data_IF_390963567721
#
_entry.id   IF_390963567721
#
_cell.length_a   1.000
_cell.length_b   1.000
_cell.length_c   1.000
_cell.angle_alpha   90.00
_cell.angle_beta   90.00
_cell.angle_gamma   90.00
#
_symmetry.space_group_name_H-M   'P 1'
#
loop_
_entity.id
_entity.type
_entity.pdbx_description
1 polymer ?
#
# COMPACT_ATOMS: atom_id res chain seq x y z
N UNK A 1 -28.11 -2.59 -66.93
CA UNK A 1 -26.99 -2.07 -66.48
C UNK A 1 -27.18 -0.96 -65.49
N UNK A 2 -27.21 -2.31 -64.03
CA UNK A 2 -27.09 -1.09 -62.47
C UNK A 2 -25.99 -1.60 -62.28
N UNK A 3 -24.62 -0.22 -62.15
CA UNK A 3 -24.15 -0.55 -61.10
C UNK A 3 -24.13 -0.23 -60.11
N UNK A 4 -24.05 -1.41 -58.54
CA UNK A 4 -23.89 -1.32 -57.32
C UNK A 4 -22.74 -0.74 -56.58
N UNK A 5 -23.32 0.61 -55.93
CA UNK A 5 -21.73 1.34 -54.98
C UNK A 5 -21.06 0.03 -54.11
N UNK A 6 -19.40 0.16 -54.04
CA UNK A 6 -19.00 -0.80 -53.18
C UNK A 6 -19.05 0.45 -51.78
N UNK A 7 -19.63 -0.38 -50.74
CA UNK A 7 -19.75 0.75 -49.26
C UNK A 7 -18.44 0.42 -48.51
N UNK A 8 -17.75 1.60 -48.04
CA UNK A 8 -16.50 1.44 -47.65
C UNK A 8 -16.72 1.40 -46.28
N UNK A 9 -16.58 0.33 -45.79
CA UNK A 9 -17.17 -0.28 -44.06
C UNK A 9 -16.38 -1.30 -43.81
N UNK A 10 -15.31 -1.11 -43.72
CA UNK A 10 -14.64 -2.54 -43.44
C UNK A 10 -13.07 -2.43 -42.81
N UNK A 11 -12.53 -1.40 -42.27
CA UNK A 11 -11.37 -0.98 -42.03
C UNK A 11 -11.33 -1.06 -40.18
N UNK A 12 -11.93 -0.06 -39.73
CA UNK A 12 -12.99 -0.02 -38.61
C UNK A 12 -13.14 -1.13 -37.48
N UNK A 13 -13.77 -1.81 -38.11
CA UNK A 13 -14.00 -3.13 -37.91
C UNK A 13 -12.99 -4.19 -37.02
N UNK A 14 -12.16 -4.64 -38.23
CA UNK A 14 -11.15 -5.30 -38.54
C UNK A 14 -9.69 -4.97 -37.34
N UNK A 15 -9.35 -3.71 -36.91
CA UNK A 15 -9.18 -3.23 -36.02
C UNK A 15 -9.71 -3.34 -34.40
N UNK A 16 -11.04 -2.98 -34.23
CA UNK A 16 -11.56 -3.67 -33.43
C UNK A 16 -11.98 -4.88 -33.00
N UNK A 17 -12.21 -5.69 -33.93
CA UNK A 17 -11.93 -7.10 -34.25
C UNK A 17 -10.96 -7.69 -33.69
N UNK A 18 -9.70 -7.22 -34.06
CA UNK A 18 -8.00 -7.57 -33.79
C UNK A 18 -8.10 -7.53 -32.10
N UNK A 19 -8.13 -5.81 -31.89
CA UNK A 19 -7.79 -5.56 -30.13
C UNK A 19 -8.96 -6.05 -29.64
N UNK A 20 -10.19 -6.61 -29.75
CA UNK A 20 -10.97 -7.55 -28.93
C UNK A 20 -10.26 -8.92 -28.57
N UNK A 21 -9.14 -9.58 -29.51
CA UNK A 21 -8.47 -10.77 -30.01
C UNK A 21 -7.12 -10.63 -29.10
N UNK A 22 -6.95 -9.63 -28.80
CA UNK A 22 -6.07 -9.23 -27.58
C UNK A 22 -6.17 -8.98 -26.00
N UNK A 23 -7.28 -7.82 -26.01
CA UNK A 23 -7.95 -7.42 -24.65
C UNK A 23 -8.76 -8.36 -24.43
N UNK A 24 -8.37 -9.85 -24.24
CA UNK A 24 -9.22 -11.47 -23.46
C UNK A 24 -10.41 -10.84 -22.72
N UNK A 25 -11.57 -10.58 -23.33
CA UNK A 25 -12.44 -10.54 -22.66
C UNK A 25 -13.37 -12.08 -22.63
N UNK A 26 -12.71 -12.75 -21.98
CA UNK A 26 -13.07 -14.45 -21.36
C UNK A 26 -12.72 -13.92 -19.86
N UNK A 27 -13.57 -13.22 -19.58
CA UNK A 27 -13.33 -12.84 -17.65
C UNK A 27 -13.43 -14.20 -16.99
N UNK A 28 -12.95 -15.59 -17.67
CA UNK A 28 -13.67 -16.84 -17.50
C UNK A 28 -12.84 -17.67 -16.03
N UNK A 29 -12.54 -16.87 -15.21
CA UNK A 29 -11.25 -17.42 -14.31
C UNK A 29 -11.24 -16.89 -13.07
N UNK A 30 -11.62 -17.57 -12.13
CA UNK A 30 -11.87 -16.46 -10.41
C UNK A 30 -10.19 -16.08 -10.17
N UNK A 31 -10.26 -15.61 -9.22
CA UNK A 31 -8.99 -15.35 -8.48
C UNK A 31 -7.85 -16.03 -8.41
N UNK A 32 -7.97 -17.22 -8.55
CA UNK A 32 -6.55 -18.32 -8.19
C UNK A 32 -7.11 -19.12 -9.56
N UNK A 33 -7.76 -18.78 -11.02
CA UNK A 33 -7.54 -19.21 -12.14
C UNK A 33 -6.02 -18.68 -12.96
N UNK A 34 -5.09 -18.81 -12.68
CA UNK A 34 -3.88 -18.04 -13.63
C UNK A 34 -4.24 -18.73 -15.23
N UNK A 35 -3.98 -17.58 -16.00
CA UNK A 35 -3.35 -17.97 -17.78
C UNK A 35 -2.07 -18.29 -17.73
N UNK A 36 -1.22 -18.01 -16.77
CA UNK A 36 0.32 -18.06 -17.17
C UNK A 36 1.00 -17.90 -15.88
N UNK A 37 2.35 -18.25 -15.68
CA UNK A 37 2.80 -18.01 -14.02
C UNK A 37 3.25 -16.54 -14.23
N UNK A 38 3.44 -16.07 -12.79
CA UNK A 38 3.40 -14.74 -11.89
C UNK A 38 4.85 -15.14 -11.63
N UNK A 39 5.86 -14.32 -11.72
CA UNK A 39 7.25 -14.23 -10.97
C UNK A 39 8.23 -13.76 -11.39
N UNK A 40 9.36 -14.01 -11.17
CA UNK A 40 10.61 -13.18 -11.49
C UNK A 40 11.18 -14.29 -12.85
N UNK A 41 11.08 -13.26 -14.21
CA UNK A 41 11.62 -13.97 -15.31
C UNK A 41 9.95 -14.64 -16.27
N UNK A 42 8.90 -14.31 -15.57
CA UNK A 42 7.56 -15.37 -16.18
C UNK A 42 7.36 -13.92 -16.91
N UNK A 43 6.30 -14.54 -17.72
CA UNK A 43 4.87 -14.02 -18.48
C UNK A 43 4.43 -12.98 -17.98
N UNK A 44 4.08 -12.78 -16.57
CA UNK A 44 3.43 -11.78 -15.67
C UNK A 44 2.32 -11.02 -16.48
N UNK A 45 1.85 -11.60 -16.73
CA UNK A 45 0.33 -11.10 -17.36
C UNK A 45 -0.39 -10.30 -16.72
N UNK A 46 -0.72 -9.13 -16.80
CA UNK A 46 -1.51 -8.16 -16.14
C UNK A 46 -2.52 -8.76 -15.51
N UNK A 47 -3.40 -9.13 -15.75
CA UNK A 47 -4.81 -10.05 -15.78
C UNK A 47 -3.86 -10.99 -14.39
N UNK A 48 -3.27 -11.56 -14.78
CA UNK A 48 -2.78 -12.64 -13.67
C UNK A 48 -2.07 -12.11 -12.37
N UNK A 49 -1.47 -10.98 -12.82
CA UNK A 49 -0.78 -10.09 -11.66
C UNK A 49 -1.84 -9.45 -10.99
N UNK A 50 -2.58 -9.31 -11.48
CA UNK A 50 -4.06 -8.23 -10.41
C UNK A 50 -4.97 -9.37 -9.41
N UNK A 51 -4.78 -10.65 -9.72
CA UNK A 51 -5.58 -11.45 -9.11
C UNK A 51 -4.52 -12.06 -8.14
N UNK A 52 -2.84 -12.34 -8.10
CA UNK A 52 -2.20 -12.24 -7.14
C UNK A 52 -2.14 -10.78 -6.20
N UNK A 53 -2.27 -10.13 -6.34
CA UNK A 53 -1.77 -8.93 -5.56
C UNK A 53 -3.23 -8.47 -4.34
N UNK A 54 -4.15 -9.03 -5.03
CA UNK A 54 -5.39 -8.96 -4.52
C UNK A 54 -5.66 -10.11 -3.90
N UNK A 55 -5.22 -11.45 -3.75
CA UNK A 55 -4.80 -12.53 -3.22
C UNK A 55 -4.23 -12.28 -1.88
N UNK A 56 -2.51 -12.17 -2.15
CA UNK A 56 -2.14 -11.72 -1.35
C UNK A 56 -2.21 -10.20 -0.24
N UNK A 57 -3.01 -9.33 -0.99
CA UNK A 57 -3.63 -8.15 -0.43
C UNK A 57 -4.34 -8.92 0.55
N UNK A 58 -5.38 -9.53 0.81
CA UNK A 58 -6.35 -10.92 1.62
C UNK A 58 -5.38 -11.95 2.87
N UNK A 59 -4.23 -12.09 2.07
CA UNK A 59 -3.42 -12.28 3.33
C UNK A 59 -2.34 -11.86 3.81
N UNK A 60 -2.37 -9.68 4.15
CA UNK A 60 -1.41 -9.13 4.51
C UNK A 60 -0.14 -9.27 4.32
N UNK A 61 0.41 -9.91 3.07
CA UNK A 61 1.75 -10.16 2.31
C UNK A 61 1.90 -9.45 1.27
N UNK A 62 1.35 -8.53 1.00
CA UNK A 62 0.98 -7.46 -0.02
C UNK A 62 0.49 -6.27 0.28
N UNK A 63 0.68 -5.31 0.64
CA UNK A 63 0.02 -3.81 1.14
C UNK A 63 -0.88 -3.29 -0.14
N UNK A 64 -2.43 -3.77 -0.42
CA UNK A 64 -2.71 -3.12 -1.60
C UNK A 64 -3.24 -1.53 -1.37
N UNK A 65 -3.16 -0.82 0.07
CA UNK A 65 -3.82 -0.03 0.36
C UNK A 65 -2.85 1.29 0.38
N UNK A 66 -1.89 0.19 0.47
CA UNK A 66 -0.17 1.28 0.17
C UNK A 66 -0.11 1.92 -1.37
N UNK A 67 -0.51 0.71 -2.34
CA UNK A 67 -0.41 0.96 -3.45
C UNK A 67 -1.74 1.79 -4.06
N UNK A 68 -2.55 1.75 -3.66
CA UNK A 68 -4.10 2.58 -4.33
C UNK A 68 -4.32 1.61 -5.01
N UNK A 69 -4.62 -0.05 -4.52
CA UNK A 69 -4.87 -0.78 -5.44
C UNK A 69 -3.98 -2.14 -5.93
N UNK A 70 -4.71 -3.01 -6.80
CA UNK A 70 -3.74 -3.74 -7.51
C UNK A 70 -3.13 -2.76 -8.86
N UNK A 71 -2.02 -3.11 -8.97
CA UNK A 71 -1.28 -1.94 -10.02
C UNK A 71 -1.25 -3.33 -11.62
N UNK A 72 -1.44 -4.55 -11.07
CA UNK A 72 -0.95 -5.44 -12.66
C UNK A 72 0.59 -5.22 -12.85
N UNK A 73 1.47 -4.84 -12.12
CA UNK A 73 2.87 -4.91 -12.45
C UNK A 73 3.27 -5.67 -11.42
N UNK A 74 3.98 -7.04 -11.73
CA UNK A 74 5.55 -7.56 -11.49
C UNK A 74 6.42 -6.65 -10.60
N UNK A 75 6.64 -6.11 -9.75
CA UNK A 75 7.83 -5.61 -9.16
C UNK A 75 8.54 -6.05 -7.85
N UNK A 76 9.72 -5.63 -7.38
CA UNK A 76 10.45 -6.23 -6.07
C UNK A 76 9.32 -6.21 -5.11
N UNK A 77 8.51 -5.19 -4.87
CA UNK A 77 7.39 -5.42 -3.83
C UNK A 77 6.34 -6.66 -3.68
N UNK A 78 6.15 -7.04 -4.81
CA UNK A 78 5.19 -8.10 -5.22
C UNK A 78 5.90 -9.33 -4.81
N UNK A 79 7.43 -9.54 -5.62
CA UNK A 79 8.19 -10.78 -5.24
C UNK A 79 8.67 -11.05 -3.51
N UNK A 80 8.76 -9.66 -2.90
CA UNK A 80 8.69 -10.23 -1.57
C UNK A 80 7.78 -10.18 -1.35
N UNK A 81 6.53 -9.69 -1.77
CA UNK A 81 5.28 -10.56 -0.70
C UNK A 81 5.06 -11.89 -1.09
N UNK A 82 5.41 -12.03 -2.30
CA UNK A 82 5.15 -14.11 -2.74
C UNK A 82 6.02 -14.82 -1.74
N UNK A 83 7.47 -14.36 -1.82
CA UNK A 83 8.18 -14.93 -0.95
C UNK A 83 8.06 -15.33 0.85
N UNK A 84 7.44 -14.05 1.13
CA UNK A 84 7.14 -14.01 2.39
C UNK A 84 5.74 -14.82 2.57
N UNK A 85 5.10 -14.99 1.52
CA UNK A 85 3.55 -15.74 1.84
C UNK A 85 3.97 -17.17 2.28
N UNK A 86 5.11 -17.29 0.80
CA UNK A 86 5.74 -18.75 0.75
C UNK A 86 6.53 -19.18 1.77
N UNK A 87 7.41 -18.08 2.62
CA UNK A 87 7.87 -18.59 3.54
C UNK A 87 7.05 -18.63 4.80
N UNK A 88 6.16 -18.67 5.21
CA UNK A 88 4.91 -18.11 6.06
C UNK A 88 3.70 -19.36 6.00
N UNK A 89 3.99 -20.01 4.64
CA UNK A 89 3.50 -21.18 4.16
C UNK A 89 4.27 -22.56 4.44
N UNK A 90 5.23 -22.32 4.87
CA UNK A 90 6.25 -23.49 4.22
C UNK A 90 6.55 -23.81 3.03
N UNK A 91 5.90 -23.25 1.66
CA UNK A 91 6.27 -22.99 0.95
C UNK A 91 7.77 -23.24 -0.09
N UNK A 92 7.87 -23.34 -1.13
CA UNK A 92 9.44 -23.14 -1.84
C UNK A 92 9.61 -21.80 -2.11
N UNK A 93 10.47 -20.38 -1.78
CA UNK A 93 10.43 -19.41 -1.72
C UNK A 93 11.15 -18.66 -3.15
N UNK A 94 10.46 -19.28 -3.58
CA UNK A 94 11.10 -19.05 -5.52
C UNK A 94 10.64 -17.72 -5.61
N UNK A 95 9.26 -16.91 -5.04
CA UNK A 95 8.77 -15.89 -5.98
C UNK A 95 7.69 -16.23 -7.11
N UNK A 96 7.50 -17.86 -7.19
CA UNK A 96 7.01 -18.41 -8.69
C UNK A 96 5.92 -18.71 -8.29
N UNK A 97 4.84 -18.43 -8.74
CA UNK A 97 3.67 -18.93 -8.66
C UNK A 97 2.95 -19.59 -9.86
N UNK A 98 2.76 -20.79 -10.42
CA UNK A 98 2.70 -21.18 -11.45
C UNK A 98 1.33 -21.39 -11.57
N UNK A 99 0.31 -21.44 -12.70
CA UNK A 99 -1.21 -22.04 -12.98
C UNK A 99 -1.48 -23.36 -12.12
N UNK A 100 -2.66 -23.70 -10.87
CA UNK A 100 -2.31 -24.82 -10.11
C UNK A 100 -1.39 -25.35 -9.36
N UNK A 101 -0.47 -24.62 -9.16
CA UNK A 101 0.25 -24.68 -8.56
C UNK A 101 0.72 -24.58 -7.13
N UNK A 102 1.53 -25.01 -6.50
CA UNK A 102 1.26 -25.11 -4.81
C UNK A 102 1.03 -23.59 -3.99
N UNK A 103 1.95 -22.74 -4.46
CA UNK A 103 1.30 -20.71 -3.88
C UNK A 103 0.10 -20.64 -4.49
N UNK A 104 -0.36 -20.91 -5.57
CA UNK A 104 -1.78 -20.71 -5.83
C UNK A 104 -2.93 -21.84 -5.10
N UNK A 105 -2.40 -22.79 -4.77
CA UNK A 105 -3.34 -23.79 -4.55
C UNK A 105 -3.50 -23.37 -2.62
N UNK A 106 -2.30 -23.01 -2.30
CA UNK A 106 -2.36 -22.50 -0.83
C UNK A 106 -2.91 -20.95 -0.20
N UNK A 107 -2.88 -20.38 -1.73
CA UNK A 107 -3.70 -19.12 -1.76
C UNK A 107 -5.43 -19.25 -1.96
N UNK A 108 -5.89 -20.42 -2.68
CA UNK A 108 -7.55 -20.63 -2.59
C UNK A 108 -7.31 -21.29 -1.63
N UNK A 109 -6.49 -21.95 -0.61
CA UNK A 109 -6.99 -22.23 0.95
C UNK A 109 -7.59 -21.56 1.66
N UNK A 110 -6.20 -20.54 1.91
CA UNK A 110 -6.52 -19.26 2.40
C UNK A 110 -7.40 -18.65 2.43
N UNK A 111 -7.75 -18.00 1.36
CA UNK A 111 -8.19 -16.72 1.19
C UNK A 111 -9.69 -16.86 0.13
N UNK A 112 -10.07 -18.42 -0.33
CA UNK A 112 -10.85 -18.94 -1.38
C UNK A 112 -11.99 -18.23 -0.85
N UNK A 113 -12.43 -19.05 0.50
CA UNK A 113 -14.01 -18.45 0.71
C UNK A 113 -14.59 -16.98 0.89
N UNK A 114 -13.22 -16.22 0.67
CA UNK A 114 -13.63 -14.98 1.03
C UNK A 114 -13.57 -14.10 -0.45
N UNK A 115 -13.03 -14.92 -1.89
CA UNK A 115 -12.65 -14.08 -2.74
C UNK A 115 -13.60 -14.78 -4.17
N UNK A 116 -13.96 -16.22 -3.48
CA UNK A 116 -14.81 -16.89 -4.54
C UNK A 116 -16.19 -16.53 -5.23
N UNK A 117 -16.58 -15.44 -4.36
CA UNK A 117 -17.98 -15.05 -4.83
C UNK A 117 -18.17 -13.87 -5.92
N UNK A 118 -16.72 -13.05 -5.56
CA UNK A 118 -15.83 -12.17 -6.66
C UNK A 118 -15.14 -12.00 -7.76
N UNK A 119 -15.60 -11.82 -8.73
CA UNK A 119 -15.06 -11.52 -9.96
C UNK A 119 -13.88 -10.63 -9.80
N UNK A 120 -12.59 -11.01 -10.18
CA UNK A 120 -11.30 -9.94 -10.30
C UNK A 120 -11.65 -9.33 -11.39
N UNK A 121 -10.98 -7.58 -10.81
CA UNK A 121 -11.02 -6.56 -11.90
C UNK A 121 -9.99 -6.79 -13.50
N UNK A 122 -10.32 -6.55 -14.30
CA UNK A 122 -9.72 -6.50 -15.47
C UNK A 122 -8.72 -5.27 -15.74
N UNK A 123 -7.52 -5.31 -16.08
CA UNK A 123 -6.64 -4.48 -16.34
C UNK A 123 -7.52 -3.11 -16.27
N UNK A 124 -8.45 -3.12 -17.56
CA UNK A 124 -8.76 -1.82 -17.48
C UNK A 124 -9.54 -1.06 -16.38
N UNK A 125 -10.03 -2.10 -15.25
CA UNK A 125 -10.88 -1.61 -14.15
C UNK A 125 -9.76 -0.76 -13.51
N UNK A 126 -8.93 -1.58 -13.43
CA UNK A 126 -8.00 -1.05 -12.33
C UNK A 126 -6.76 0.05 -12.67
N UNK A 127 -6.72 0.32 -14.22
CA UNK A 127 -6.59 1.48 -14.84
C UNK A 127 -7.15 2.54 -14.73
N UNK A 128 -8.90 2.23 -14.40
CA UNK A 128 -9.85 3.44 -13.93
C UNK A 128 -9.57 3.69 -12.76
N UNK A 129 -9.25 2.91 -11.82
CA UNK A 129 -9.39 2.85 -10.41
C UNK A 129 -8.14 3.56 -10.01
N UNK A 130 -7.02 3.62 -10.92
CA UNK A 130 -5.97 4.51 -10.67
C UNK A 130 -5.77 5.88 -11.06
N UNK A 131 -6.27 5.65 -11.99
CA UNK A 131 -6.89 7.29 -12.72
C UNK A 131 -7.05 7.88 -12.09
N UNK A 132 -8.61 7.71 -11.06
CA UNK A 132 -9.50 7.94 -10.31
C UNK A 132 -8.91 8.76 -9.23
N UNK A 133 -8.24 7.72 -8.69
CA UNK A 133 -6.86 8.19 -7.31
C UNK A 133 -6.36 9.30 -7.41
N UNK A 134 -5.61 9.19 -9.07
CA UNK A 134 -4.70 10.25 -9.18
C UNK A 134 -5.66 11.52 -9.42
N UNK A 135 -6.31 11.64 -10.18
CA UNK A 135 -7.52 12.69 -10.01
C UNK A 135 -8.12 12.77 -8.67
N UNK A 136 -7.68 12.44 -7.43
CA UNK A 136 -8.32 12.77 -6.30
C UNK A 136 -9.44 12.27 -5.85
N UNK A 137 -10.34 11.50 -6.95
CA UNK A 137 -11.53 10.59 -7.11
C UNK A 137 -11.26 9.26 -6.02
N UNK A 138 -12.98 9.05 -5.90
CA UNK A 138 -12.79 7.72 -4.55
C UNK A 138 -12.66 6.88 -6.03
N UNK A 139 -12.15 5.56 -5.53
CA UNK A 139 -11.40 4.66 -6.99
C UNK A 139 -12.21 3.62 -6.20
N UNK A 140 -12.69 2.90 -7.85
CA UNK A 140 -13.60 2.01 -8.12
C UNK A 140 -13.58 0.14 -7.03
N UNK A 141 -11.64 0.38 -6.64
CA UNK A 141 -11.71 -0.94 -5.83
C UNK A 141 -11.46 -0.90 -4.31
N UNK A 142 -12.58 -1.46 -3.99
CA UNK A 142 -12.03 -1.53 -2.28
C UNK A 142 -10.98 -1.89 -1.65
N UNK A 143 -9.86 -1.35 -0.93
CA UNK A 143 -8.95 -0.85 -0.15
C UNK A 143 -8.98 -1.05 1.31
N UNK A 144 -10.25 -0.90 1.82
CA UNK A 144 -10.83 -0.46 3.45
C UNK A 144 -10.87 -2.14 4.05
N UNK A 145 -10.77 -2.20 5.31
CA UNK A 145 -11.31 -3.20 5.81
C UNK A 145 -12.57 -2.88 5.50
N UNK A 146 -13.22 -3.99 6.97
CA UNK A 146 -14.85 -3.80 6.98
C UNK A 146 -14.99 -2.74 8.36
N UNK A 147 -15.81 -1.81 8.24
CA UNK A 147 -16.17 -0.85 9.04
C UNK A 147 -16.59 -1.88 10.41
N UNK A 148 -15.46 -1.50 11.48
CA UNK A 148 -15.67 -1.62 12.87
C UNK A 148 -16.45 -1.32 13.77
N UNK A 149 -17.81 -1.47 14.25
CA UNK A 149 -19.23 -0.61 14.55
C UNK A 149 -19.01 -0.95 16.20
N UNK A 150 -18.52 -0.66 17.33
CA UNK A 150 -18.57 -0.99 18.86
C UNK A 150 -19.37 0.31 19.65
N UNK A 151 -19.77 -0.66 20.41
CA UNK A 151 -20.53 -0.24 21.40
C UNK A 151 -19.58 0.64 22.74
N UNK A 152 -20.27 1.95 22.43
CA UNK A 152 -19.18 3.05 22.98
C UNK A 152 -19.47 3.35 24.41
N UNK A 153 -18.67 4.12 25.41
CA UNK A 153 -19.12 3.93 26.52
C UNK A 153 -20.27 5.36 26.15
N UNK A 154 -21.19 5.26 27.43
CA UNK A 154 -22.04 6.45 27.22
C UNK A 154 -21.40 7.66 27.81
N UNK A 155 -20.52 7.47 28.53
CA UNK A 155 -19.99 8.73 28.80
C UNK A 155 -18.45 8.80 28.42
N UNK A 156 -17.39 9.59 27.94
CA UNK A 156 -16.26 9.29 28.12
C UNK A 156 -15.43 8.92 29.05
N UNK A 157 -14.55 7.96 28.67
CA UNK A 157 -13.58 7.14 29.90
C UNK A 157 -12.59 8.22 30.54
N UNK A 158 -13.12 8.43 31.92
CA UNK A 158 -11.82 8.90 32.55
C UNK A 158 -10.43 8.66 32.51
N UNK A 159 -9.76 9.45 31.33
CA UNK A 159 -8.60 9.08 30.74
C UNK A 159 -7.64 9.76 31.57
N UNK A 160 -6.16 9.62 32.48
CA UNK A 160 -5.39 10.01 32.78
C UNK A 160 -4.55 10.98 31.65
N UNK A 161 -4.12 12.11 32.31
CA UNK A 161 -3.46 13.36 31.63
C UNK A 161 -2.20 12.59 30.46
N UNK A 162 -1.83 11.71 31.34
CA UNK A 162 -0.18 10.81 30.06
C UNK A 162 -0.83 10.13 29.21
N UNK A 163 -2.27 8.83 29.72
CA UNK A 163 -2.87 8.16 28.60
C UNK A 163 -3.02 8.72 27.18
N UNK A 164 -3.46 10.45 27.72
CA UNK A 164 -4.28 11.17 26.59
C UNK A 164 -3.52 11.83 25.73
N UNK A 165 -2.41 12.45 26.57
CA UNK A 165 -1.22 12.90 25.20
C UNK A 165 -0.62 11.74 24.45
N UNK A 166 -0.14 10.51 25.10
CA UNK A 166 0.07 9.10 24.17
C UNK A 166 -1.25 9.13 22.80
N UNK A 167 -1.59 9.04 23.57
CA UNK A 167 -3.09 8.57 22.15
C UNK A 167 -3.21 9.96 20.98
N UNK A 168 -2.67 11.27 21.96
CA UNK A 168 -2.52 12.70 20.85
C UNK A 168 -1.26 11.87 19.65
N UNK A 169 -0.21 11.95 20.43
CA UNK A 169 1.22 11.74 19.74
C UNK A 169 1.19 10.80 18.87
N UNK A 170 0.16 9.69 19.27
CA UNK A 170 0.35 8.23 18.69
C UNK A 170 -0.79 8.90 17.11
N UNK A 171 -1.62 9.16 17.67
CA UNK A 171 -2.98 9.85 16.14
C UNK A 171 -1.84 11.00 15.55
N UNK A 172 -1.10 11.78 16.01
CA UNK A 172 -0.12 12.40 15.17
C UNK A 172 0.32 12.00 14.61
N UNK A 173 1.00 10.66 15.18
CA UNK A 173 2.34 10.18 14.28
C UNK A 173 1.66 9.54 13.03
N UNK A 174 0.50 8.53 12.67
CA UNK A 174 -0.57 8.31 12.24
C UNK A 174 -0.94 9.34 11.07
N UNK A 175 -1.24 10.40 11.49
CA UNK A 175 -1.89 11.55 10.25
C UNK A 175 0.05 11.71 9.70
N UNK A 176 0.76 11.48 10.05
CA UNK A 176 2.02 12.09 9.26
C UNK A 176 2.73 10.82 8.24
N UNK A 177 2.27 9.75 8.72
CA UNK A 177 2.52 8.57 8.08
C UNK A 177 1.58 7.72 7.34
N UNK A 178 2.10 7.32 5.61
CA UNK A 178 1.31 6.65 5.24
C UNK A 178 1.12 4.71 6.06
N UNK A 179 2.31 4.55 6.63
CA UNK A 179 2.61 3.56 6.98
C UNK A 179 1.90 3.39 8.89
N UNK A 180 1.16 2.17 8.97
CA UNK A 180 0.92 2.21 10.36
C UNK A 180 1.53 2.27 11.41
N UNK A 181 3.14 1.70 11.06
CA UNK A 181 4.06 1.07 11.55
C UNK A 181 3.78 0.15 12.96
N UNK A 182 4.88 0.18 13.73
CA UNK A 182 4.19 -0.41 15.24
C UNK A 182 2.81 -0.54 15.76
N UNK A 183 2.41 0.80 15.56
CA UNK A 183 0.93 1.32 16.82
C UNK A 183 -0.13 -0.06 16.62
N UNK A 184 -0.51 -0.23 15.97
CA UNK A 184 -1.44 -1.86 16.27
C UNK A 184 -0.51 -2.73 16.88
N UNK A 185 0.43 -3.27 16.82
CA UNK A 185 1.38 -4.23 17.55
C UNK A 185 1.63 -3.54 19.14
N UNK A 186 1.67 -2.28 18.87
CA UNK A 186 1.41 -1.38 20.60
C UNK A 186 0.46 -1.97 21.32
N UNK A 187 -0.80 -1.31 20.66
CA UNK A 187 -2.10 -1.25 21.48
C UNK A 187 -2.14 -2.76 21.68
N UNK A 188 -2.40 -3.81 20.59
CA UNK A 188 -2.93 -5.09 21.08
C UNK A 188 -1.70 -5.88 22.00
N UNK A 189 -0.57 -5.43 21.93
CA UNK A 189 0.42 -6.08 23.39
C UNK A 189 -0.58 -5.54 24.82
N UNK A 190 -0.67 -4.34 24.62
CA UNK A 190 -1.24 -3.36 25.75
C UNK A 190 -2.57 -3.91 26.35
N UNK A 191 -3.40 -4.30 25.25
CA UNK A 191 -4.48 -5.34 25.81
C UNK A 191 -4.05 -6.58 26.31
N UNK A 192 -3.50 -6.69 25.85
CA UNK A 192 -3.26 -8.25 25.95
C UNK A 192 -2.50 -8.34 27.69
N UNK A 193 -1.89 -7.21 28.25
CA UNK A 193 -1.61 -7.37 29.59
C UNK A 193 -2.33 -6.68 30.51
N UNK A 194 -3.23 -5.52 30.22
CA UNK A 194 -4.55 -4.65 30.63
C UNK A 194 -6.07 -5.55 30.64
N UNK A 195 -6.08 -6.39 29.80
CA UNK A 195 -7.52 -6.82 29.00
C UNK A 195 -8.47 -5.56 28.67
N UNK A 196 -9.55 -5.33 29.79
CA UNK A 196 -10.92 -5.07 29.31
C UNK A 196 -10.16 -3.48 29.87
N UNK A 197 -9.51 -3.00 30.82
CA UNK A 197 -9.02 -2.40 31.11
C UNK A 197 -8.49 -1.17 29.82
N UNK A 198 -7.73 -1.55 29.02
CA UNK A 198 -7.67 -1.28 27.64
C UNK A 198 -8.26 -0.45 27.03
N UNK A 199 -9.49 -1.12 27.07
CA UNK A 199 -10.46 -0.50 26.38
C UNK A 199 -10.75 0.67 26.20
N UNK A 200 -11.21 1.62 26.83
CA UNK A 200 -11.17 3.19 26.95
C UNK A 200 -9.71 3.93 26.44
N UNK A 201 -8.40 3.28 26.12
CA UNK A 201 -7.50 3.85 25.57
C UNK A 201 -7.67 3.61 24.40
N UNK A 202 -7.86 2.21 23.82
CA UNK A 202 -8.23 2.10 22.30
C UNK A 202 -9.04 2.43 21.80
N UNK A 203 -10.09 3.18 22.24
CA UNK A 203 -11.15 3.75 21.79
C UNK A 203 -11.41 5.35 21.72
N UNK A 204 -10.59 5.55 22.42
CA UNK A 204 -9.95 7.17 22.32
C UNK A 204 -9.12 7.50 21.60
N UNK A 205 -7.79 6.80 21.19
CA UNK A 205 -6.91 6.29 20.36
C UNK A 205 -7.85 6.35 18.77
N UNK A 206 -9.17 5.53 18.71
CA UNK A 206 -9.56 4.98 17.31
C UNK A 206 -10.48 6.61 16.89
N UNK A 207 -11.01 6.93 17.90
CA UNK A 207 -11.71 8.61 17.65
C UNK A 207 -10.83 9.59 17.75
N UNK A 208 -9.31 9.60 18.07
CA UNK A 208 -8.77 11.10 17.71
C UNK A 208 -8.52 10.73 16.19
N UNK A 209 -7.90 8.99 16.33
CA UNK A 209 -7.48 8.81 14.52
C UNK A 209 -8.28 9.22 13.25
N UNK A 210 -9.92 8.83 14.10
CA UNK A 210 -11.26 8.94 12.89
C UNK A 210 -11.64 10.32 13.05
N UNK A 211 -10.77 11.29 13.75
CA UNK A 211 -11.35 12.72 14.40
C UNK A 211 -10.04 13.37 12.89
N UNK A 212 -8.49 13.22 13.10
CA UNK A 212 -7.43 13.47 12.32
C UNK A 212 -7.42 13.02 10.87
N UNK A 213 -7.68 11.68 10.72
CA UNK A 213 -7.35 11.21 9.16
C UNK A 213 -8.57 10.68 8.68
N UNK A 214 -9.08 10.90 9.04
CA UNK A 214 -11.21 9.98 8.87
C UNK A 214 -11.28 8.82 9.31
N UNK A 215 -11.97 7.95 8.45
CA UNK A 215 -12.88 6.67 9.12
C UNK A 215 -12.03 5.60 8.61
N UNK A 216 -11.50 5.54 7.23
CA UNK A 216 -11.44 4.29 6.72
C UNK A 216 -9.43 4.18 7.32
N UNK A 217 -8.87 5.48 7.97
CA UNK A 217 -7.55 5.25 8.25
C UNK A 217 -8.20 4.35 10.03
N UNK A 218 -8.81 4.85 10.87
CA UNK A 218 -9.40 4.31 12.10
C UNK A 218 -9.34 2.79 12.16
N UNK A 219 -10.10 2.51 11.11
CA UNK A 219 -10.74 1.26 10.53
C UNK A 219 -9.39 0.45 10.17
N UNK A 220 -8.62 0.53 9.61
CA UNK A 220 -6.65 -0.16 9.62
C UNK A 220 -6.53 -0.15 10.63
N UNK A 221 -6.36 0.50 11.73
CA UNK A 221 -5.50 0.62 13.05
C UNK A 221 -6.22 -0.61 13.78
N UNK A 222 -7.75 0.04 13.58
CA UNK A 222 -8.44 -1.18 14.64
C UNK A 222 -8.20 -2.75 14.00
N UNK A 223 -8.41 -2.87 13.40
CA UNK A 223 -8.41 -4.06 12.37
C UNK A 223 -6.71 -4.46 12.70
N UNK A 224 -5.93 -3.70 12.53
CA UNK A 224 -4.54 -4.51 13.14
C UNK A 224 -4.20 -4.55 14.31
N UNK A 225 -5.05 -3.97 15.71
CA UNK A 225 -5.15 -3.85 16.53
C UNK A 225 -5.74 -5.53 16.91
N UNK A 226 -6.50 -5.75 16.03
CA UNK A 226 -8.02 -7.18 16.26
C UNK A 226 -6.80 -8.15 15.76
N UNK A 227 -5.91 -8.20 14.94
CA UNK A 227 -4.87 -9.19 13.81
C UNK A 227 -4.25 -9.68 14.86
N UNK A 228 -3.68 -8.60 16.59
CA UNK A 228 -2.83 -9.44 17.66
C UNK A 228 -3.59 -9.89 18.46
N UNK A 229 -4.98 -9.93 18.40
CA UNK A 229 -5.75 -10.49 19.82
C UNK A 229 -6.40 -11.98 19.44
N UNK A 230 -6.45 -12.87 20.03
CA UNK A 230 -7.04 -13.94 20.33
C UNK A 230 -9.07 -13.51 19.67
N UNK A 231 -9.74 -14.57 19.13
CA UNK A 231 -11.00 -14.52 19.07
C UNK A 231 -11.66 -13.95 20.52
N UNK A 232 -11.37 -14.44 21.53
CA UNK A 232 -12.00 -14.02 22.21
C UNK A 232 -11.91 -12.28 23.23
N UNK A 233 -10.78 -12.10 22.97
CA UNK A 233 -10.21 -10.75 23.41
C UNK A 233 -10.76 -10.07 21.92
N UNK A 234 -10.57 -10.05 21.09
CA UNK A 234 -11.65 -9.42 19.61
C UNK A 234 -13.20 -9.10 19.95
N UNK A 235 -13.67 -10.05 20.55
CA UNK A 235 -15.34 -10.57 21.03
C UNK A 235 -15.42 -9.66 22.38
N UNK A 236 -14.09 -9.21 23.39
CA UNK A 236 -14.51 -8.82 23.99
C UNK A 236 -14.54 -7.17 24.31
N UNK A 237 -13.17 -6.70 22.95
CA UNK A 237 -12.94 -5.71 22.74
C UNK A 237 -13.61 -4.53 21.64
N UNK A 238 -14.23 -5.12 20.76
CA UNK A 238 -14.60 -4.82 19.81
C UNK A 238 -16.34 -5.18 19.64
N UNK A 239 -16.46 -6.63 20.33
CA UNK A 239 -17.78 -7.27 20.30
C UNK A 239 -17.97 -8.11 19.10
N UNK A 240 -19.04 -8.60 18.09
CA UNK A 240 -19.24 -9.25 17.06
C UNK A 240 -18.34 -8.80 16.49
N UNK A 241 -17.21 -9.09 15.74
CA UNK A 241 -16.38 -8.30 14.48
C UNK A 241 -17.10 -9.02 13.33
N UNK A 242 -17.59 -7.83 12.53
CA UNK A 242 -17.90 -8.31 11.08
C UNK A 242 -17.06 -9.30 10.14
N UNK A 243 -17.77 -9.73 9.10
CA UNK A 243 -17.34 -10.46 8.06
C UNK A 243 -16.36 -9.76 7.74
N UNK A 244 -14.88 -10.41 7.47
CA UNK A 244 -13.58 -10.21 6.54
C UNK A 244 -14.31 -9.51 5.33
N UNK A 245 -13.93 -8.01 5.18
CA UNK A 245 -14.48 -7.64 3.47
C UNK A 245 -13.10 -7.13 2.72
N UNK A 246 -13.00 -8.15 1.67
CA UNK A 246 -11.91 -8.43 0.78
C UNK A 246 -11.23 -7.35 -0.32
N UNK A 247 -10.06 -7.41 -0.06
CA UNK A 247 -9.55 -5.93 -0.72
C UNK A 247 -9.11 -6.33 -2.32
N UNK A 248 -9.39 -5.16 -2.83
CA UNK A 248 -8.47 -5.70 -4.15
C UNK A 248 -10.14 -6.05 -5.18
N UNK A 249 -11.10 -6.27 -4.69
CA UNK A 249 -12.68 -6.42 -5.32
C UNK A 249 -13.32 -5.13 -5.86
N UNK A 250 -14.50 -4.74 -6.84
CA UNK A 250 -14.73 -3.49 -6.95
C UNK A 250 -15.61 -3.75 -5.77
N UNK A 251 -15.70 -2.01 -5.51
CA UNK A 251 -16.57 -1.51 -4.39
C UNK A 251 -17.96 -1.67 -4.71
N UNK A 252 -18.67 -1.97 -5.98
CA UNK A 252 -20.00 -2.17 -6.65
C UNK A 252 -20.66 -3.61 -5.89
N UNK A 253 -19.40 -4.66 -5.83
CA UNK A 253 -19.47 -6.05 -5.58
C UNK A 253 -20.02 -6.33 -4.04
N UNK A 254 -19.99 -5.66 -3.22
CA UNK A 254 -19.86 -5.58 -1.75
C UNK A 254 -20.67 -4.70 -1.29
N UNK A 255 -21.69 -5.29 -0.04
CA UNK A 255 -22.54 -4.82 0.34
C UNK A 255 -21.87 -3.45 1.48
N UNK A 256 -23.10 -2.28 1.04
CA UNK A 256 -22.01 -0.93 1.71
C UNK A 256 -22.71 -0.90 3.28
N UNK A 257 -21.42 -0.69 3.83
CA UNK A 257 -21.37 -0.47 4.64
C UNK A 257 -20.20 1.37 5.30
N UNK A 258 -20.79 2.22 4.33
CA UNK A 258 -20.53 3.39 4.39
C UNK A 258 -20.62 3.99 5.90
N UNK A 259 -22.17 3.78 5.73
CA UNK A 259 -23.13 4.74 6.57
C UNK A 259 -22.64 4.17 8.60
N UNK A 260 -21.90 2.94 8.57
CA UNK A 260 -21.74 2.39 10.13
C UNK A 260 -20.80 3.16 10.76
N UNK A 261 -21.31 3.71 12.07
CA UNK A 261 -21.34 4.56 13.19
C UNK A 261 -19.42 3.64 13.95
N UNK A 262 -18.92 4.94 13.88
CA UNK A 262 -17.38 4.33 14.85
C UNK A 262 -17.72 3.45 15.96
N UNK A 263 -19.04 4.77 17.09
CA UNK A 263 -19.34 3.76 18.44
C UNK A 263 -20.95 4.03 18.19
N UNK A 264 -21.67 2.50 18.21
CA UNK A 264 -23.24 2.93 17.68
C UNK A 264 -23.38 3.37 19.56
N UNK A 265 -24.28 4.03 19.83
CA UNK A 265 -24.77 4.54 20.72
C UNK A 265 -25.69 3.50 21.52
N UNK A 266 -25.72 2.68 22.42
CA UNK A 266 -26.37 1.99 23.07
C UNK A 266 -27.94 2.90 22.78
N UNK A 267 -28.68 2.37 21.73
CA UNK A 267 -29.90 3.16 21.96
C UNK A 267 -30.55 2.71 23.04
N UNK A 268 -31.15 4.07 23.85
CA UNK A 268 -32.01 3.56 24.41
C UNK A 268 -33.26 2.88 24.21
N UNK A 269 -33.77 1.80 24.46
CA UNK A 269 -35.06 0.91 23.54
C UNK A 269 -35.57 2.07 23.26
N UNK A 270 -35.38 1.60 21.89
CA UNK A 270 -36.96 2.85 21.10
C UNK A 270 -38.10 3.07 22.20
N UNK A 271 -37.92 4.17 22.76
CA UNK A 271 -39.46 4.76 23.55
C UNK A 271 -41.24 4.65 22.30
N UNK A 272 -41.95 3.51 22.53
CA UNK A 272 -42.40 3.33 21.74
C UNK A 272 -43.11 4.47 20.59
N UNK A 273 -42.33 4.61 19.66
CA UNK A 273 -42.67 5.55 18.31
C UNK A 273 -44.59 5.90 18.27
N UNK A 274 -45.06 7.20 19.13
CA UNK A 274 -46.19 7.67 18.50
C UNK A 274 -46.44 7.12 16.72
N UNK A 275 -47.44 6.83 16.47
CA UNK A 275 -48.30 6.36 15.46
C UNK A 275 -48.06 7.57 14.38
N UNK A 276 -47.60 7.10 12.84
CA UNK A 276 -47.27 8.01 12.17
C UNK A 276 -48.71 8.90 11.77
N UNK A 277 -48.54 10.36 11.36
CA UNK A 277 -49.68 11.07 10.86
C UNK A 277 -49.05 10.77 9.65
N UNK A 278 -50.35 11.01 8.27
CA UNK A 278 -50.16 11.17 6.83
C UNK A 278 -49.70 11.99 6.51
N UNK A 279 -48.80 12.11 5.44
CA UNK A 279 -47.78 12.72 4.60
C UNK A 279 -48.40 12.81 3.91
N UNK A 280 -48.68 14.46 3.02
CA UNK A 280 -49.32 15.15 1.99
C UNK A 280 -48.69 14.66 0.48
N UNK A 281 -49.57 14.99 -0.08
CA UNK A 281 -48.99 14.19 -1.73
C UNK A 281 -48.28 15.64 -2.41
N UNK A 282 -47.79 14.71 -3.32
CA UNK A 282 -46.29 15.86 -4.37
C UNK A 282 -47.30 16.90 -5.56
N UNK A 283 -47.16 18.04 -6.06
CA UNK A 283 -47.03 18.57 -7.27
C UNK A 283 -46.28 18.60 -8.32
N UNK A 284 -46.64 18.77 -9.35
CA UNK A 284 -45.89 18.55 -10.43
C UNK A 284 -45.03 19.57 -11.09
N UNK A 285 -43.86 19.25 -11.76
CA UNK A 285 -43.37 20.14 -13.11
C UNK A 285 -42.66 21.43 -13.29
N UNK A 286 -41.66 21.73 -13.53
CA UNK A 286 -40.87 23.16 -14.52
C UNK A 286 -39.85 22.75 -14.61
N UNK A 287 -38.60 23.15 -16.13
CA UNK A 287 -38.81 22.74 -17.53
C UNK A 287 -37.07 22.97 -17.53
N UNK A 288 -36.96 22.25 -19.02
CA UNK A 288 -36.07 21.98 -19.69
C UNK A 288 -34.60 23.32 -20.35
N UNK A 289 -33.64 23.27 -19.92
CA UNK A 289 -32.59 24.59 -20.58
C UNK A 289 -32.35 24.72 -22.31
N UNK A 290 -31.98 25.49 -22.93
CA UNK A 290 -31.23 25.26 -24.45
C UNK A 290 -29.56 25.18 -24.60
N UNK A 291 -29.41 25.06 -26.33
CA UNK A 291 -28.66 24.51 -26.06
C UNK A 291 -27.08 25.61 -26.49
N UNK A 292 -26.48 25.55 -26.72
CA UNK A 292 -24.95 26.26 -26.85
C UNK A 292 -24.84 26.22 -28.20
N UNK A 293 -24.19 27.63 -29.02
CA UNK A 293 -24.07 28.67 -30.46
C UNK A 293 -22.52 27.86 -30.58
N UNK A 294 -22.48 27.83 -31.53
CA UNK A 294 -20.89 27.46 -32.29
C UNK A 294 -20.25 28.92 -32.65
N UNK A 295 -18.93 29.03 -32.69
CA UNK A 295 -18.23 30.51 -33.16
C UNK A 295 -17.69 30.25 -34.51
N UNK A 296 -17.47 31.63 -35.17
CA UNK A 296 -16.66 31.40 -36.73
C UNK A 296 -15.39 31.24 -36.76
N UNK A 297 -15.08 30.78 -38.43
CA UNK A 297 -13.68 30.32 -38.37
C UNK A 297 -13.10 31.75 -38.70
N UNK A 298 -12.08 31.88 -38.73
CA UNK A 298 -10.81 32.78 -38.78
C UNK A 298 -9.90 32.80 -40.24
N UNK A 299 -9.14 33.64 -40.27
CA UNK A 299 -8.47 33.56 -41.40
C UNK A 299 -6.96 32.63 -41.87
N UNK A 300 -6.80 32.36 -43.49
CA UNK A 300 -5.33 31.80 -43.27
C UNK A 300 -4.71 32.45 -43.21
N UNK A 301 -3.18 31.45 -42.06
CA UNK A 301 -1.58 31.85 -42.18
C UNK A 301 -1.00 31.66 -43.05
N UNK A 302 0.00 32.70 -43.26
CA UNK A 302 1.06 32.48 -44.29
C UNK A 302 2.03 30.73 -44.55
N UNK A 303 2.18 30.36 -45.16
CA UNK A 303 3.62 29.43 -45.91
C UNK A 303 4.70 29.36 -44.89
N UNK A 304 5.21 28.95 -44.06
CA UNK A 304 6.48 29.29 -43.49
C UNK A 304 6.88 27.53 -42.80
N UNK A 305 8.27 27.40 -42.18
CA UNK A 305 9.41 26.54 -42.95
C UNK A 305 9.00 24.66 -42.62
N UNK A 306 9.81 24.25 -43.41
CA UNK A 306 9.39 22.75 -43.44
C UNK A 306 9.39 22.31 -41.86
N UNK A 307 8.46 21.95 -42.05
CA UNK A 307 7.47 21.23 -40.48
C UNK A 307 8.17 19.71 -40.32
N UNK A 308 8.56 19.55 -38.99
CA UNK A 308 8.86 18.11 -38.52
C UNK A 308 8.04 17.02 -38.66
N UNK A 309 8.46 16.13 -39.85
CA UNK A 309 7.41 14.80 -39.85
C UNK A 309 7.19 14.64 -37.84
N UNK A 310 5.85 14.19 -38.00
CA UNK A 310 5.11 13.75 -36.82
C UNK A 310 5.99 12.51 -36.34
N UNK A 311 6.28 11.96 -37.46
CA UNK A 311 6.72 10.38 -37.15
C UNK A 311 8.18 10.73 -35.75
N UNK A 312 8.98 11.64 -36.66
CA UNK A 312 10.29 12.35 -35.79
C UNK A 312 10.33 12.44 -34.22
N UNK A 313 8.86 13.39 -33.93
CA UNK A 313 8.48 13.93 -33.08
C UNK A 313 8.03 12.87 -32.13
N UNK A 314 6.94 11.97 -32.61
CA UNK A 314 6.79 10.25 -31.92
C UNK A 314 8.04 9.69 -31.28
N UNK A 315 9.19 9.33 -32.09
CA UNK A 315 10.66 9.19 -32.15
C UNK A 315 11.25 9.30 -31.07
N UNK A 316 11.33 10.58 -31.48
CA UNK A 316 11.62 11.40 -29.85
C UNK A 316 11.03 11.29 -28.51
N UNK A 317 9.68 11.56 -28.55
CA UNK A 317 9.10 11.34 -27.83
C UNK A 317 9.70 9.62 -27.16
N UNK A 318 9.24 8.57 -27.70
CA UNK A 318 9.60 7.14 -27.18
C UNK A 318 11.06 7.21 -26.45
N UNK A 319 12.02 8.27 -27.07
CA UNK A 319 13.55 8.40 -26.27
C UNK A 319 13.19 9.07 -25.19
N UNK A 320 12.64 9.83 -24.99
CA UNK A 320 12.54 10.77 -24.06
C UNK A 320 11.56 10.06 -22.65
N UNK A 321 10.89 9.12 -22.97
CA UNK A 321 10.18 8.39 -22.30
C UNK A 321 11.25 6.99 -21.88
N UNK A 322 12.11 6.91 -22.27
CA UNK A 322 13.05 5.72 -21.77
C UNK A 322 14.11 6.90 -21.42
N UNK A 323 14.63 7.59 -21.45
CA UNK A 323 15.58 8.17 -20.41
C UNK A 323 14.73 8.45 -19.15
N UNK A 324 13.92 8.92 -19.28
CA UNK A 324 12.84 9.09 -17.91
C UNK A 324 12.39 8.23 -17.26
N UNK A 325 12.34 7.07 -17.47
CA UNK A 325 11.79 5.62 -16.94
C UNK A 325 13.43 5.22 -16.37
N UNK A 326 14.43 5.21 -17.02
CA UNK A 326 15.87 5.09 -16.47
C UNK A 326 16.11 5.86 -15.35
N UNK A 327 16.08 6.78 -15.80
CA UNK A 327 16.21 8.17 -14.41
C UNK A 327 15.27 7.76 -13.15
N UNK A 328 13.92 7.36 -13.27
CA UNK A 328 13.41 6.79 -12.53
C UNK A 328 13.95 5.19 -11.73
N UNK A 329 14.06 4.66 -12.73
CA UNK A 329 14.92 3.38 -11.93
C UNK A 329 16.22 3.39 -11.35
N UNK A 330 17.02 4.81 -11.37
CA UNK A 330 17.84 4.90 -10.56
C UNK A 330 17.62 5.63 -9.22
N UNK A 331 16.68 6.83 -9.52
CA UNK A 331 15.76 6.89 -7.74
C UNK A 331 16.03 5.72 -7.04
N UNK A 332 14.83 4.50 -7.95
CA UNK A 332 14.50 3.62 -6.98
C UNK A 332 15.65 2.45 -6.42
N UNK A 333 16.77 2.74 -7.02
CA UNK A 333 18.08 2.10 -7.05
C UNK A 333 18.62 2.50 -5.94
N UNK A 334 18.68 4.16 -5.79
CA UNK A 334 19.37 4.79 -4.36
C UNK A 334 18.39 4.44 -3.42
N UNK A 335 16.96 4.95 -3.78
CA UNK A 335 16.21 4.74 -2.14
C UNK A 335 16.27 3.26 -1.88
N UNK A 336 16.50 2.14 -2.30
CA UNK A 336 16.46 0.40 -1.65
C UNK A 336 18.04 0.88 -0.79
N UNK A 337 18.57 1.19 -1.70
CA UNK A 337 20.11 1.43 -0.88
C UNK A 337 20.05 2.17 0.65
N UNK A 338 19.17 3.31 0.26
CA UNK A 338 18.87 3.80 1.54
C UNK A 338 18.35 3.53 2.88
N UNK A 339 16.99 2.39 2.45
CA UNK A 339 16.18 1.73 2.97
C UNK A 339 16.91 0.68 3.69
N UNK A 340 17.99 0.04 3.17
CA UNK A 340 18.84 -1.19 3.69
C UNK A 340 20.19 -0.53 4.55
N UNK A 341 20.45 0.64 4.74
CA UNK A 341 21.49 1.36 5.39
C UNK A 341 20.93 2.25 6.56
N UNK A 342 19.46 2.21 6.60
CA UNK A 342 18.44 3.13 7.64
C UNK A 342 18.34 1.81 8.30
N UNK A 343 18.10 0.71 8.02
CA UNK A 343 17.77 -1.21 8.71
C UNK A 343 19.05 -1.38 9.34
N UNK A 344 20.48 -1.13 8.94
CA UNK A 344 21.53 -1.56 9.66
C UNK A 344 21.86 -0.28 10.66
N UNK A 345 21.58 0.73 10.38
CA UNK A 345 21.66 1.80 11.60
C UNK A 345 20.79 1.38 12.94
N UNK A 346 19.09 0.98 12.37
CA UNK A 346 18.32 0.68 13.73
C UNK A 346 18.97 -0.47 13.96
N UNK A 347 19.65 -1.50 13.54
CA UNK A 347 20.06 -2.75 14.36
C UNK A 347 20.93 -2.43 15.15
N UNK A 348 21.72 -1.52 14.63
CA UNK A 348 23.11 -1.52 15.33
C UNK A 348 22.96 -0.01 16.83
N UNK A 349 21.91 0.49 16.45
CA UNK A 349 21.70 1.23 17.61
C UNK A 349 20.81 0.38 18.46
N UNK A 350 20.29 -0.38 18.26
CA UNK A 350 19.89 -1.51 19.11
C UNK A 350 20.84 -2.14 20.17
N UNK A 351 22.03 -3.00 19.36
CA UNK A 351 22.68 -3.39 19.88
C UNK A 351 23.56 -2.39 21.04
N UNK A 352 23.65 -1.24 20.93
CA UNK A 352 24.31 -0.06 21.76
C UNK A 352 23.33 -0.01 22.51
N UNK A 353 22.45 0.14 22.50
CA UNK A 353 21.60 0.33 23.88
C UNK A 353 21.19 -1.42 24.56
N UNK A 354 21.30 -1.87 24.22
CA UNK A 354 21.38 -3.47 24.62
C UNK A 354 22.99 -3.94 25.48
N UNK A 355 24.09 -3.08 25.02
CA UNK A 355 25.82 -3.03 25.73
C UNK A 355 25.47 -1.58 26.58
N UNK A 356 24.64 -0.70 26.64
CA UNK A 356 24.74 0.17 27.30
C UNK A 356 23.88 -0.33 28.36
N UNK A 357 23.11 -1.42 28.25
CA UNK A 357 21.87 -1.94 29.37
C UNK A 357 22.69 -2.86 30.43
N UNK A 358 23.70 -3.27 29.72
CA UNK A 358 24.52 -4.88 30.28
C UNK A 358 25.32 -3.56 31.07
N UNK A 359 26.62 -2.83 30.31
CA UNK A 359 27.10 -2.02 30.95
C UNK A 359 26.71 -0.96 32.78
N UNK A 360 25.11 -1.16 32.35
CA UNK A 360 24.70 0.13 33.59
C UNK A 360 24.36 -0.83 34.50
N UNK A 361 22.85 -1.86 34.08
CA UNK A 361 22.17 -2.86 34.76
C UNK A 361 22.55 -3.95 35.70
N UNK A 362 24.06 -4.13 34.75
CA UNK A 362 24.64 -5.64 35.63
C UNK A 362 25.44 -5.26 37.18
N UNK A 363 25.49 -4.39 37.54
CA UNK A 363 26.14 -3.61 38.49
C UNK A 363 25.77 -3.89 39.79
N UNK A 364 24.72 -4.52 39.99
CA UNK A 364 23.84 -4.05 41.48
C UNK A 364 22.45 -4.98 41.70
N UNK A 365 21.48 -5.33 41.11
CA UNK A 365 20.72 -6.50 41.06
C UNK A 365 20.06 -7.36 40.49
N UNK A 366 20.61 -7.90 39.26
CA UNK A 366 19.99 -8.89 38.43
C UNK A 366 20.74 -10.07 38.34
N UNK A 367 21.72 -10.21 39.39
CA UNK A 367 23.13 -11.34 39.63
C UNK A 367 22.79 -12.02 40.49
N UNK A 368 21.59 -11.35 41.42
CA UNK A 368 21.67 -12.01 43.11
C UNK A 368 20.43 -13.27 42.99
N UNK A 369 19.66 -13.31 41.72
CA UNK A 369 18.59 -13.98 41.47
C UNK A 369 18.69 -15.81 40.55
N UNK A 370 19.89 -15.50 40.37
CA UNK A 370 20.26 -16.79 39.34
C UNK A 370 19.41 -16.89 37.90
N UNK A 371 18.86 -16.54 37.62
CA UNK A 371 18.13 -16.16 36.57
C UNK A 371 19.07 -15.94 35.30
N UNK A 372 19.71 -16.82 34.91
CA UNK A 372 20.01 -16.90 33.83
C UNK A 372 19.00 -16.70 32.65
N UNK A 373 18.96 -15.59 31.58
CA UNK A 373 18.21 -15.30 30.58
C UNK A 373 18.61 -16.41 29.18
N UNK A 374 18.30 -17.23 28.93
CA UNK A 374 19.06 -17.63 27.72
C UNK A 374 18.69 -16.66 26.22
N UNK A 375 19.35 -15.43 25.84
CA UNK A 375 19.60 -15.05 24.79
C UNK A 375 19.24 -15.43 23.59
N UNK A 376 17.97 -16.01 22.77
CA UNK A 376 18.20 -16.41 21.77
C UNK A 376 18.95 -15.25 20.48
N UNK A 377 19.35 -15.83 19.65
CA UNK A 377 20.03 -15.31 18.16
C UNK A 377 21.70 -14.81 18.07
N UNK A 378 22.17 -15.99 17.60
CA UNK A 378 23.61 -15.79 17.72
C UNK A 378 23.74 -14.84 16.43
N UNK A 379 24.40 -13.93 16.33
CA UNK A 379 24.93 -13.04 15.12
C UNK A 379 26.32 -12.84 16.40
N UNK A 380 27.15 -12.08 15.68
CA UNK A 380 28.90 -11.43 16.11
C UNK A 380 28.68 -11.01 17.31
N UNK A 381 27.44 -11.05 18.41
CA UNK A 381 28.11 -11.16 19.99
C UNK A 381 28.01 -12.63 20.02
N UNK A 382 28.40 -13.59 19.67
CA UNK A 382 28.56 -14.97 19.57
C UNK A 382 29.99 -14.65 20.80
N UNK A 383 30.57 -13.75 20.07
CA UNK A 383 32.30 -13.90 20.59
C UNK A 383 32.48 -13.21 22.09
N UNK A 384 31.51 -12.50 22.29
CA UNK A 384 31.32 -11.69 23.81
C UNK A 384 30.98 -12.91 24.59
N UNK A 385 30.04 -13.78 23.95
CA UNK A 385 29.26 -15.51 24.86
C UNK A 385 30.18 -16.04 25.19
N UNK A 386 31.62 -16.16 24.48
CA UNK A 386 32.71 -16.64 24.94
C UNK A 386 33.59 -16.57 26.22
N UNK A 387 32.78 -15.31 27.01
CA UNK A 387 32.88 -14.53 28.06
C UNK A 387 32.03 -15.08 29.04
N UNK A 388 30.92 -15.90 28.98
CA UNK A 388 29.72 -16.51 29.60
C UNK A 388 30.28 -18.23 29.84
N UNK A 389 31.47 -18.61 29.17
CA UNK A 389 32.54 -20.05 30.04
C UNK A 389 33.63 -19.79 30.54
N UNK A 390 33.83 -18.11 30.50
CA UNK A 390 34.66 -17.97 31.48
C UNK A 390 34.32 -17.28 32.95
N UNK A 391 33.14 -17.04 32.86
CA UNK A 391 32.38 -16.69 34.42
C UNK A 391 32.17 -17.71 35.08
N UNK A 392 32.13 -18.70 34.67
CA UNK A 392 32.20 -20.39 35.38
C UNK A 392 33.66 -20.37 36.35
N UNK A 393 34.40 -19.43 35.92
CA UNK A 393 35.97 -19.66 36.47
C UNK A 393 35.69 -17.90 37.42
N UNK A 394 34.82 -17.78 38.03
CA UNK A 394 34.92 -16.31 38.72
C UNK A 394 34.99 -15.25 38.66
N UNK A 395 35.35 -14.39 37.17
CA UNK A 395 35.39 -13.49 36.77
C UNK A 395 34.18 -12.27 37.27
N UNK A 396 34.33 -11.66 38.25
CA UNK A 396 33.33 -10.82 38.36
C UNK A 396 32.94 -9.70 37.58
N UNK A 397 32.00 -9.31 37.85
CA UNK A 397 30.77 -8.52 37.46
C UNK A 397 31.48 -6.95 36.67
N UNK A 398 32.66 -6.51 37.42
CA UNK A 398 33.69 -5.19 36.94
C UNK A 398 34.23 -6.15 35.24
N UNK A 399 34.19 -6.97 35.25
CA UNK A 399 35.25 -6.94 33.78
C UNK A 399 33.86 -7.14 32.76
N UNK A 400 33.03 -7.73 33.03
CA UNK A 400 31.94 -7.90 32.44
C UNK A 400 31.30 -6.61 31.52
N UNK A 401 31.41 -4.95 32.78
CA UNK A 401 31.23 -3.92 31.94
C UNK A 401 32.29 -3.72 31.10
N UNK A 402 33.51 -3.36 31.90
CA UNK A 402 34.54 -2.96 31.14
C UNK A 402 34.58 -3.37 29.18
N UNK A 403 34.51 -4.94 29.40
CA UNK A 403 34.41 -5.33 28.39
C UNK A 403 32.72 -4.60 27.57
N UNK A 404 32.08 -4.43 27.60
CA UNK A 404 30.90 -3.92 27.54
C UNK A 404 30.80 -2.50 26.80
N UNK A 405 31.65 -2.01 27.27
CA UNK A 405 32.41 -0.49 27.42
C UNK A 405 33.20 -0.65 26.02
N UNK A 406 34.23 -1.45 26.03
CA UNK A 406 35.22 -1.62 25.22
C UNK A 406 34.43 -1.65 24.14
N UNK A 407 34.04 -2.78 23.48
CA UNK A 407 32.85 -3.41 22.32
C UNK A 407 31.89 -2.09 21.81
N UNK A 408 31.38 -1.10 22.85
CA UNK A 408 30.53 0.25 22.56
C UNK A 408 31.74 0.86 21.92
N UNK A 409 32.68 1.17 22.31
CA UNK A 409 33.81 2.45 21.98
C UNK A 409 34.39 1.87 20.52
N UNK A 410 35.10 0.60 20.06
CA UNK A 410 36.03 0.16 19.43
C UNK A 410 34.94 -0.64 18.45
N UNK A 411 34.12 -0.79 18.39
CA UNK A 411 33.37 -1.74 17.36
C UNK A 411 32.22 -1.14 17.35
N UNK A 412 30.78 -1.04 17.74
CA UNK A 412 29.52 -0.57 17.57
C UNK A 412 29.73 1.41 16.95
N UNK A 413 30.03 2.05 17.84
CA UNK A 413 30.18 3.41 17.45
C UNK A 413 31.03 4.11 16.32
N UNK A 414 32.56 3.01 15.70
CA UNK A 414 32.75 3.64 14.41
C UNK A 414 32.36 3.10 13.75
N UNK A 415 31.24 1.74 13.96
CA UNK A 415 30.21 1.17 12.97
C UNK A 415 28.84 2.04 12.38
N UNK A 416 28.27 2.60 13.68
CA UNK A 416 27.11 3.71 13.34
C UNK A 416 27.57 4.44 13.12
N UNK A 417 29.02 5.62 12.85
CA UNK A 417 29.40 6.74 12.40
C UNK A 417 29.78 6.23 10.85
N UNK A 418 30.40 4.75 10.48
CA UNK A 418 30.50 4.74 9.13
C UNK A 418 28.97 4.57 8.11
N UNK A 419 27.96 4.26 9.04
CA UNK A 419 26.85 3.91 8.34
C UNK A 419 26.25 5.24 8.61
N UNK A 420 26.24 6.11 9.49
CA UNK A 420 25.73 7.54 8.77
C UNK A 420 26.29 8.38 8.04
N UNK A 421 27.54 8.44 7.96
CA UNK A 421 28.15 9.12 6.37
C UNK A 421 27.70 7.79 4.97
N UNK A 422 27.72 6.77 5.37
CA UNK A 422 26.81 6.35 3.82
C UNK A 422 25.63 6.61 3.95
N UNK A 423 24.53 6.89 4.59
CA UNK A 423 23.56 7.39 4.72
C UNK A 423 23.43 8.37 4.26
N UNK A 424 24.72 9.32 4.45
CA UNK A 424 24.63 10.87 4.23
C UNK A 424 25.21 11.01 2.91
N UNK A 425 25.44 10.00 2.38
CA UNK A 425 25.93 10.14 0.71
C UNK A 425 25.07 9.39 -0.41
N UNK A 426 24.22 8.76 0.57
CA UNK A 426 23.09 8.39 -0.58
C UNK A 426 22.20 9.58 -0.65
N UNK A 427 21.67 10.09 0.49
CA UNK A 427 20.91 11.21 0.34
C UNK A 427 21.17 12.04 -0.53
N UNK A 428 22.69 12.49 -0.23
CA UNK A 428 23.13 13.57 -1.69
C UNK A 428 22.96 12.74 -2.86
N UNK A 429 23.65 11.84 -3.25
CA UNK A 429 23.29 10.93 -4.51
C UNK A 429 22.00 11.02 -5.08
N UNK A 430 21.08 10.99 -4.18
CA UNK A 430 19.63 10.70 -4.66
C UNK A 430 18.98 11.76 -4.98
N UNK A 431 19.35 13.05 -3.99
CA UNK A 431 19.11 14.65 -4.58
C UNK A 431 19.69 14.90 -5.85
N UNK A 432 20.75 14.35 -5.96
CA UNK A 432 21.36 14.61 -7.88
C UNK A 432 20.71 13.42 -8.54
N UNK A 433 20.13 12.59 -8.35
CA UNK A 433 19.23 11.54 -9.23
C UNK A 433 17.53 12.01 -9.75
N UNK A 434 17.01 12.83 -8.30
CA UNK A 434 16.12 13.31 -8.43
C UNK A 434 15.88 14.60 -9.67
N UNK A 435 17.06 15.53 -9.55
CA UNK A 435 16.91 16.45 -10.52
C UNK A 435 17.42 16.02 -11.73
N UNK A 436 17.60 14.80 -12.08
CA UNK A 436 17.72 14.22 -13.67
C UNK A 436 16.23 13.93 -14.08
N UNK A 437 15.62 13.11 -13.26
CA UNK A 437 14.47 12.65 -13.28
C UNK A 437 13.49 14.18 -13.69
N UNK A 438 13.84 15.45 -12.85
CA UNK A 438 12.80 16.13 -12.89
C UNK A 438 13.12 17.15 -14.73
N UNK A 439 14.57 16.87 -14.84
CA UNK A 439 15.13 17.52 -16.24
C UNK A 439 14.68 16.22 -17.43
N UNK A 440 14.46 14.71 -17.33
CA UNK A 440 13.72 14.20 -17.64
C UNK A 440 12.44 14.23 -18.39
N UNK A 441 11.86 14.59 -17.17
CA UNK A 441 10.35 15.16 -17.07
C UNK A 441 10.05 16.13 -17.72
N UNK A 442 10.74 17.14 -17.37
CA UNK A 442 10.82 18.45 -18.23
C UNK A 442 10.39 18.08 -20.10
N UNK A 443 11.78 17.29 -20.41
CA UNK A 443 12.20 17.30 -21.67
C UNK A 443 10.83 16.20 -22.49
N UNK A 444 10.64 15.43 -21.31
CA UNK A 444 9.30 14.89 -21.91
C UNK A 444 7.88 15.18 -22.57
N UNK A 445 7.72 16.37 -21.45
CA UNK A 445 6.95 16.99 -21.45
C UNK A 445 7.15 18.29 -22.92
N UNK A 446 8.17 18.76 -23.16
CA UNK A 446 8.23 19.34 -24.14
C UNK A 446 8.15 18.89 -25.55
N UNK A 447 8.24 17.32 -25.74
CA UNK A 447 7.87 16.37 -26.81
C UNK A 447 6.86 16.25 -27.25
N UNK A 448 6.31 15.97 -25.87
CA UNK A 448 4.90 15.78 -25.58
C UNK A 448 3.64 16.53 -25.93
N UNK A 449 4.08 18.11 -25.78
CA UNK A 449 3.41 19.08 -26.30
C UNK A 449 3.29 19.82 -27.98
N UNK A 450 5.10 19.32 -28.68
CA UNK A 450 5.15 19.51 -29.97
C UNK A 450 4.39 18.47 -30.72
N UNK A 451 4.19 17.34 -29.71
CA UNK A 451 3.91 15.62 -30.84
C UNK A 451 2.28 16.00 -30.66
N UNK A 452 1.80 16.67 -29.66
CA UNK A 452 -0.02 17.21 -29.57
C UNK A 452 0.15 18.42 -30.68
N UNK A 453 0.80 19.32 -30.95
CA UNK A 453 0.64 20.33 -31.82
C UNK A 453 0.59 19.81 -33.07
N UNK A 454 1.66 18.86 -33.41
CA UNK A 454 2.06 17.88 -34.71
C UNK A 454 0.73 17.42 -35.36
N UNK A 455 0.12 16.68 -34.65
CA UNK A 455 -1.03 15.74 -34.38
C UNK A 455 -2.56 16.97 -34.39
N UNK A 456 -2.54 17.77 -34.15
CA UNK A 456 -3.83 18.80 -34.26
C UNK A 456 -3.50 19.47 -35.69
N UNK A 457 -2.38 19.58 -36.08
CA UNK A 457 -1.67 21.13 -37.36
C UNK A 457 -2.27 19.47 -38.70
N UNK A 458 -1.85 18.48 -38.63
CA UNK A 458 -2.18 17.63 -39.55
C UNK A 458 -3.79 17.19 -40.10
N UNK A 459 -4.54 17.93 -39.63
CA UNK A 459 -5.74 17.51 -40.01
C UNK A 459 -6.20 18.35 -41.47
N UNK A 460 -5.59 19.50 -42.09
CA UNK A 460 -5.66 19.83 -43.21
C UNK A 460 -4.47 19.34 -43.92
N UNK A 461 -5.04 18.25 -44.49
CA UNK A 461 -4.48 17.03 -45.96
C UNK A 461 -4.86 18.53 -47.22
N UNK A 462 -3.82 19.09 -47.74
CA UNK A 462 -4.00 20.06 -49.02
C UNK A 462 -5.11 18.85 -50.05
N UNK A 463 -6.06 18.87 -50.41
CA UNK A 463 -6.70 18.48 -51.74
C UNK A 463 -5.59 18.04 -52.68
N UNK A 464 -5.60 17.30 -53.13
CA UNK A 464 -4.86 17.09 -54.56
C UNK A 464 -5.30 18.06 -55.59
N UNK A 465 -4.73 19.28 -55.56
CA UNK A 465 -5.09 19.60 -56.85
C UNK A 465 -5.42 18.99 -58.34
N UNK A 466 -5.97 19.06 -58.79
CA UNK A 466 -6.51 18.26 -60.20
C UNK A 466 -5.81 19.44 -61.11
#
# INVERSE_FOLDING_TARGET
MYKQPFASSSRSSLLSQLQTQWTGDRAGGGFFDLYGSVGPGQANRPQDVIKVEAALGNTDHFDLAKMGGPTGYFGLGLENGVKSYQAANKLKQDGILNPGGPTISSLRQSVGGLLSDYTPPTPAEVEDHQSRIAQGEPGILNLRPARLSFFGPRQPADLDETTLAFNDDSAGALTRSSVNGSVPDIYSSFYRQAGSAAKPTIWDLAEKVNHASGRDRADQILHGIAKGLTPEQNAELFGAMPNTRPVGVRNSDLADDSGAPLFRMLADEPAPEPAPEPAPEPGPDQPSNPPPEQPPSGPKQPEDPDEPDCQDLFDAFMAAQAERDAAQEEVQRIQDELDQVEAEIAEVRQQIDDAKRLAFEGGAKGWAEGKIVPFPILGPLGRIISAGNLISQGIGAAKGSATAREYLRSELKPKLDELEKQRDALIKTKAEADLVLEDAQSGMDEVAQAYEECQNGNGKKPSPKE
#
